data_IF_537769917507
#
_entry.id   IF_537769917507
#
_cell.length_a   1.000
_cell.length_b   1.000
_cell.length_c   1.000
_cell.angle_alpha   90.00
_cell.angle_beta   90.00
_cell.angle_gamma   90.00
#
_symmetry.space_group_name_H-M   'P 1'
#
loop_
_entity.id
_entity.type
_entity.pdbx_description
1 polymer ?
#
# COMPACT_ATOMS: atom_id res chain seq x y z
N UNK A 1 27.47 -15.99 -14.68
CA UNK A 1 25.60 -16.03 -12.73
C UNK A 1 26.88 -16.46 -12.00
N UNK A 2 27.29 -15.53 -11.25
CA UNK A 2 28.15 -15.22 -10.33
C UNK A 2 27.70 -15.54 -8.85
N UNK A 3 28.24 -16.09 -8.09
CA UNK A 3 28.69 -16.50 -6.94
C UNK A 3 27.88 -15.45 -5.39
N UNK A 4 27.46 -14.05 -6.42
CA UNK A 4 26.60 -12.88 -5.23
C UNK A 4 25.17 -12.84 -4.45
N UNK A 5 24.69 -14.61 -4.95
CA UNK A 5 23.40 -14.94 -4.45
C UNK A 5 23.10 -15.36 -3.23
N UNK A 6 24.27 -15.49 -2.24
CA UNK A 6 24.37 -16.56 -1.28
C UNK A 6 24.24 -15.73 -0.22
N UNK A 7 23.70 -14.23 0.28
CA UNK A 7 23.53 -13.26 1.66
C UNK A 7 22.68 -13.15 1.86
N UNK A 8 21.26 -13.24 1.36
CA UNK A 8 20.19 -13.41 2.36
C UNK A 8 19.22 -14.27 1.41
N UNK A 9 19.82 -16.07 2.03
CA UNK A 9 18.89 -17.19 1.35
C UNK A 9 17.55 -17.24 1.36
N UNK A 10 16.97 -16.07 2.12
CA UNK A 10 15.45 -15.81 2.17
C UNK A 10 14.72 -14.51 2.06
N UNK A 11 15.86 -14.05 0.91
CA UNK A 11 15.05 -12.62 0.54
C UNK A 11 14.14 -11.46 1.62
N UNK A 12 14.21 -11.71 2.86
CA UNK A 12 13.14 -10.95 3.79
C UNK A 12 13.73 -9.51 4.31
N UNK A 13 12.42 -8.94 3.83
CA UNK A 13 12.52 -7.37 4.05
C UNK A 13 11.56 -6.39 4.00
N UNK A 14 11.58 -4.96 3.92
CA UNK A 14 10.41 -4.44 3.81
C UNK A 14 9.35 -5.19 2.44
N UNK A 15 10.07 -5.12 1.32
CA UNK A 15 9.37 -5.88 -0.04
C UNK A 15 8.61 -6.88 0.38
N UNK A 16 8.87 -7.79 1.04
CA UNK A 16 8.08 -9.16 1.38
C UNK A 16 7.25 -8.68 2.65
N UNK A 17 7.12 -8.18 3.39
CA UNK A 17 6.38 -7.46 4.34
C UNK A 17 5.11 -6.95 3.53
N UNK A 18 5.34 -6.17 2.40
CA UNK A 18 4.86 -5.26 2.00
C UNK A 18 3.64 -5.80 0.80
N UNK A 19 4.28 -7.17 0.14
CA UNK A 19 3.72 -8.55 -0.60
C UNK A 19 2.81 -9.08 -0.09
N UNK A 20 3.56 -9.71 1.56
CA UNK A 20 2.32 -10.32 2.23
C UNK A 20 0.85 -9.38 2.78
N UNK A 21 1.50 -8.10 3.33
CA UNK A 21 0.16 -7.33 3.34
C UNK A 21 -0.99 -6.77 2.00
N UNK A 22 -0.40 -6.33 1.38
CA UNK A 22 -0.88 -5.94 -0.08
C UNK A 22 -2.13 -7.20 -0.62
N UNK A 23 -1.31 -8.83 -0.49
CA UNK A 23 -1.95 -9.90 -0.81
C UNK A 23 -2.56 -10.25 -0.12
N UNK A 24 -2.78 -10.32 0.93
CA UNK A 24 -3.38 -10.42 2.15
C UNK A 24 -4.88 -9.87 2.19
N UNK A 25 -4.83 -8.86 2.08
CA UNK A 25 -5.62 -7.50 1.60
C UNK A 25 -6.32 -7.60 0.51
N UNK A 26 -5.71 -8.28 -0.76
CA UNK A 26 -6.32 -8.27 -1.95
C UNK A 26 -7.54 -9.87 -1.82
N UNK A 27 -6.86 -10.52 -0.80
CA UNK A 27 -7.48 -11.94 -0.52
C UNK A 27 -8.37 -11.39 -0.16
N UNK A 28 -8.40 -10.74 1.21
CA UNK A 28 -9.59 -10.14 2.18
C UNK A 28 -10.54 -9.50 1.20
N UNK A 29 -10.50 -8.60 0.19
CA UNK A 29 -11.33 -7.81 -0.10
C UNK A 29 -12.22 -8.63 -1.16
N UNK A 30 -11.64 -9.73 -1.77
CA UNK A 30 -11.69 -10.56 -3.22
C UNK A 30 -12.61 -11.70 -2.84
N UNK A 31 -11.81 -12.44 -1.84
CA UNK A 31 -12.14 -14.22 -1.38
C UNK A 31 -13.60 -13.85 -0.02
N UNK A 32 -13.27 -12.60 0.50
CA UNK A 32 -13.78 -12.89 1.78
C UNK A 32 -15.89 -12.35 1.10
N UNK A 33 -16.69 -13.11 1.54
CA UNK A 33 -18.35 -12.98 1.34
C UNK A 33 -18.58 -11.59 2.06
N UNK A 34 -18.40 -11.01 2.68
CA UNK A 34 -18.72 -9.52 3.33
C UNK A 34 -18.02 -8.59 2.71
N UNK A 35 -17.13 -8.67 1.74
CA UNK A 35 -16.14 -7.63 1.48
C UNK A 35 -17.28 -7.37 -0.07
N UNK A 36 -17.77 -8.50 -0.62
CA UNK A 36 -19.13 -8.23 -1.60
C UNK A 36 -20.24 -8.11 -1.16
N UNK A 37 -20.73 -8.16 0.12
CA UNK A 37 -21.85 -7.28 0.70
C UNK A 37 -21.81 -5.66 0.75
N UNK A 38 -20.41 -5.30 1.58
CA UNK A 38 -19.87 -3.88 1.51
C UNK A 38 -19.92 -3.29 0.64
N UNK A 39 -19.38 -3.84 -0.71
CA UNK A 39 -19.74 -3.09 -2.03
C UNK A 39 -21.36 -3.16 -2.76
N UNK A 40 -21.64 -4.25 -2.46
CA UNK A 40 -23.37 -4.16 -2.96
C UNK A 40 -24.36 -2.80 -1.86
N UNK A 41 -23.74 -2.88 -0.88
CA UNK A 41 -24.36 -2.09 0.09
C UNK A 41 -23.95 -0.23 0.00
N UNK A 42 -22.19 -0.25 0.01
CA UNK A 42 -21.61 0.72 -0.62
C UNK A 42 -20.80 0.74 -1.94
N UNK A 43 -20.76 1.13 -2.69
CA UNK A 43 -19.80 1.22 -3.89
C UNK A 43 -18.01 1.15 -3.66
N UNK A 44 -18.22 2.81 -2.90
CA UNK A 44 -17.43 3.07 -2.24
C UNK A 44 -15.91 2.94 -1.52
N UNK A 45 -16.40 1.80 -0.85
CA UNK A 45 -15.82 0.47 -0.38
C UNK A 45 -14.86 -0.30 -1.14
N UNK A 46 -14.96 0.11 -2.44
CA UNK A 46 -13.70 -0.44 -3.62
C UNK A 46 -12.50 0.49 -3.57
N UNK A 47 -11.99 1.41 -2.62
CA UNK A 47 -10.61 1.63 -2.72
C UNK A 47 -9.61 1.03 -1.79
N UNK A 48 -10.37 -0.13 -1.28
CA UNK A 48 -9.44 -0.90 -0.33
C UNK A 48 -8.94 -1.66 -1.44
N UNK A 49 -9.26 -1.76 -2.65
CA UNK A 49 -8.55 -2.95 -3.33
C UNK A 49 -7.40 -2.07 -4.29
N UNK A 50 -7.62 -0.56 -4.58
CA UNK A 50 -6.70 0.71 -4.69
C UNK A 50 -5.73 0.30 -4.07
N UNK A 51 -5.77 0.36 -2.53
CA UNK A 51 -4.85 0.39 -1.74
C UNK A 51 -4.17 -0.94 -1.24
N UNK A 52 -4.80 -2.12 -1.90
CA UNK A 52 -4.16 -3.34 -1.25
C UNK A 52 -3.14 -3.64 -2.70
N UNK A 53 -3.84 -3.46 -3.88
CA UNK A 53 -2.84 -3.16 -5.14
C UNK A 53 -1.56 -2.46 -5.19
N UNK A 54 -1.92 -1.56 -4.36
CA UNK A 54 -0.52 -0.24 -4.79
C UNK A 54 0.38 -1.23 -3.48
N UNK A 55 0.22 -1.45 -2.41
CA UNK A 55 1.16 -2.04 -1.35
C UNK A 55 1.28 -3.34 -1.86
N UNK A 56 0.89 -3.99 -2.74
CA UNK A 56 1.26 -4.84 -3.11
C UNK A 56 2.65 -4.74 -4.13
N UNK A 57 2.29 -4.21 -5.06
CA UNK A 57 2.93 -3.36 -6.45
C UNK A 57 4.45 -2.74 -5.61
N UNK A 58 4.22 -2.21 -4.70
CA UNK A 58 5.35 -1.41 -3.99
C UNK A 58 6.11 -2.67 -3.68
N UNK A 59 5.29 -3.81 -3.17
CA UNK A 59 6.45 -4.53 -2.49
C UNK A 59 7.22 -5.34 -3.41
N UNK A 60 6.14 -5.65 -4.42
CA UNK A 60 7.19 -6.48 -5.42
C UNK A 60 8.21 -5.28 -6.12
N UNK A 61 8.21 -4.39 -6.56
CA UNK A 61 9.02 -3.59 -7.38
C UNK A 61 10.45 -3.54 -6.09
N UNK A 62 10.29 -3.83 -4.86
CA UNK A 62 11.36 -3.79 -4.56
C UNK A 62 12.66 -4.98 -4.78
N UNK A 63 11.95 -6.27 -5.16
CA UNK A 63 12.82 -7.29 -5.32
C UNK A 63 12.92 -7.17 -6.97
N UNK A 64 12.38 -6.11 -8.04
CA UNK A 64 12.49 -5.86 -9.25
C UNK A 64 13.71 -4.31 -9.49
N UNK A 65 14.77 -4.65 -9.30
CA UNK A 65 15.65 -3.69 -9.01
C UNK A 65 15.76 -2.81 -10.73
N UNK A 66 15.13 -2.89 -11.16
CA UNK A 66 15.07 -1.67 -12.83
C UNK A 66 14.19 -0.14 -12.48
N UNK A 67 15.03 0.76 -12.81
CA UNK A 67 14.30 1.89 -12.62
C UNK A 67 12.69 2.11 -13.49
N UNK A 68 12.85 1.60 -14.17
CA UNK A 68 11.25 1.79 -14.90
C UNK A 68 10.02 1.33 -13.84
N UNK A 69 10.34 0.22 -13.58
CA UNK A 69 9.52 -0.52 -13.02
C UNK A 69 9.24 0.21 -11.43
N UNK A 70 10.53 0.67 -10.72
CA UNK A 70 10.48 1.24 -9.00
C UNK A 70 9.67 2.33 -9.49
N UNK A 71 10.02 3.58 -10.75
CA UNK A 71 9.33 4.57 -11.30
C UNK A 71 7.55 4.35 -11.12
N UNK A 72 7.33 3.43 -11.95
CA UNK A 72 5.83 2.77 -12.09
C UNK A 72 5.05 2.85 -10.73
N UNK A 73 5.82 1.90 -9.86
CA UNK A 73 5.58 1.56 -8.76
C UNK A 73 4.92 3.24 -7.71
N UNK A 74 5.93 4.09 -7.43
CA UNK A 74 6.56 5.44 -7.20
C UNK A 74 4.84 5.95 -7.48
N UNK A 75 5.14 6.50 -9.28
CA UNK A 75 3.88 6.89 -9.86
C UNK A 75 2.19 6.30 -8.95
N UNK A 76 2.39 4.86 -9.13
CA UNK A 76 1.27 4.45 -8.92
C UNK A 76 1.05 4.54 -6.86
N UNK A 77 1.74 4.90 -6.29
CA UNK A 77 1.89 4.79 -4.39
C UNK A 77 1.32 6.67 -4.96
N UNK A 78 1.28 7.33 -5.53
CA UNK A 78 0.87 8.93 -5.29
C UNK A 78 -1.07 8.86 -5.63
N UNK A 79 -1.51 7.26 -6.05
CA UNK A 79 -2.73 7.31 -6.23
C UNK A 79 -3.26 6.90 -4.21
N UNK A 80 -2.23 6.29 -3.45
CA UNK A 80 -2.84 6.15 -2.06
C UNK A 80 -3.32 7.59 -1.75
N UNK A 81 -2.64 8.80 -1.44
CA UNK A 81 -3.26 9.89 -0.59
C UNK A 81 -4.21 10.64 -1.61
N UNK A 82 -4.23 10.15 -3.40
CA UNK A 82 -5.77 11.07 -3.47
C UNK A 82 -6.80 9.67 -3.24
N UNK A 83 -6.88 8.43 -3.23
CA UNK A 83 -8.01 7.78 -2.83
C UNK A 83 -8.48 7.67 -1.03
N UNK A 84 -7.19 7.69 -0.19
CA UNK A 84 -7.43 8.21 0.83
C UNK A 84 -7.93 9.38 0.98
N UNK A 85 -8.09 10.88 0.84
CA UNK A 85 -8.67 12.11 0.62
C UNK A 85 -9.93 11.68 0.21
N UNK A 86 -10.64 10.82 -0.67
CA UNK A 86 -11.80 11.36 -1.13
C UNK A 86 -11.77 12.03 -2.41
N UNK A 87 -10.65 12.80 -2.57
CA UNK A 87 -10.78 13.60 -4.28
C UNK A 87 -11.18 12.71 -5.23
N UNK A 88 -11.50 11.97 -5.74
CA UNK A 88 -11.53 10.78 -6.98
C UNK A 88 -12.66 9.66 -6.31
N UNK A 89 -13.65 9.06 -7.32
CA UNK A 89 -13.98 8.14 -7.58
C UNK A 89 -13.29 7.12 -7.19
N UNK A 90 -13.66 6.03 -6.52
CA UNK A 90 -12.74 4.92 -5.85
C UNK A 90 -12.62 3.43 -6.70
N UNK A 91 -13.99 3.65 -7.56
CA UNK A 91 -13.79 2.79 -8.56
C UNK A 91 -12.70 2.93 -9.69
N UNK A 92 -12.58 4.41 -9.98
CA UNK A 92 -11.63 5.06 -11.12
C UNK A 92 -10.28 4.75 -10.73
N UNK A 93 -10.23 4.79 -9.39
CA UNK A 93 -8.37 4.89 -8.72
C UNK A 93 -8.33 3.08 -8.39
N UNK A 94 -9.14 2.31 -8.31
CA UNK A 94 -9.15 1.10 -8.39
C UNK A 94 -8.33 0.81 -9.52
N UNK A 95 -9.48 1.10 -10.85
CA UNK A 95 -9.12 0.89 -12.37
C UNK A 95 -7.25 1.34 -12.85
N UNK A 96 -7.32 2.51 -12.44
CA UNK A 96 -6.16 3.01 -12.50
C UNK A 96 -4.92 2.43 -12.20
N UNK A 97 -5.07 2.15 -10.54
CA UNK A 97 -3.91 1.23 -9.56
C UNK A 97 -3.86 -0.45 -10.85
N UNK A 98 -5.01 -1.09 -10.82
CA UNK A 98 -5.20 -2.20 -11.33
C UNK A 98 -4.24 -2.45 -12.75
N UNK A 99 -4.66 -1.49 -13.50
CA UNK A 99 -3.87 -0.68 -14.83
C UNK A 99 -2.25 -0.88 -14.78
N UNK A 100 -1.72 -0.10 -13.85
CA UNK A 100 -0.45 0.09 -13.36
C UNK A 100 0.24 -0.73 -13.19
N UNK A 101 -0.46 -1.75 -12.24
CA UNK A 101 0.07 -3.02 -11.68
C UNK A 101 0.39 -3.68 -13.16
N UNK A 102 -0.44 -3.98 -13.83
CA UNK A 102 -0.48 -5.28 -15.09
C UNK A 102 0.65 -4.29 -15.90
N UNK A 103 0.96 -3.01 -16.23
CA UNK A 103 2.35 -2.29 -17.14
C UNK A 103 3.31 -3.20 -16.30
N UNK A 104 3.20 -2.14 -14.87
CA UNK A 104 4.39 -3.01 -14.17
C UNK A 104 4.90 -4.73 -14.29
N UNK A 105 3.61 -5.45 -14.60
CA UNK A 105 3.47 -7.52 -14.53
C UNK A 105 4.20 -7.24 -15.98
N UNK A 106 3.98 -6.79 -16.80
CA UNK A 106 3.90 -7.02 -18.41
C UNK A 106 5.17 -6.68 -18.53
N UNK A 107 6.10 -5.25 -18.32
CA UNK A 107 7.75 -4.46 -18.29
C UNK A 107 8.36 -5.55 -17.25
N UNK A 108 7.98 -6.15 -16.45
CA UNK A 108 8.91 -6.71 -15.26
C UNK A 108 9.08 -8.52 -16.27
N UNK A 109 8.11 -8.97 -16.64
CA UNK A 109 8.29 -10.23 -17.07
C UNK A 109 8.90 -9.85 -18.60
N UNK A 110 8.89 -8.99 -18.95
CA UNK A 110 9.63 -8.57 -20.37
C UNK A 110 10.94 -8.47 -20.08
N UNK A 111 11.67 -7.67 -19.08
CA UNK A 111 12.80 -7.17 -18.40
C UNK A 111 13.83 -8.90 -18.67
N UNK A 112 12.77 -9.78 -17.57
CA UNK A 112 13.12 -11.18 -17.10
C UNK A 112 13.64 -11.61 -18.34
N UNK A 113 12.53 -12.02 -19.19
CA UNK A 113 13.21 -12.46 -20.27
C UNK A 113 14.30 -12.32 -21.56
N UNK A 114 14.31 -10.85 -20.97
CA UNK A 114 15.46 -10.32 -21.83
C UNK A 114 16.52 -10.58 -20.60
N UNK A 115 16.42 -10.45 -20.03
CA UNK A 115 17.84 -10.62 -19.39
C UNK A 115 18.75 -8.89 -18.95
N UNK A 116 17.84 -7.83 -19.63
CA UNK A 116 18.30 -7.02 -19.48
C UNK A 116 17.48 -5.85 -18.78
N UNK A 117 17.38 -5.09 -18.30
CA UNK A 117 16.73 -3.63 -17.69
C UNK A 117 16.61 -2.76 -18.70
N UNK A 118 15.22 -2.38 -18.69
CA UNK A 118 14.88 -1.30 -19.10
C UNK A 118 15.72 0.08 -19.35
N UNK A 119 15.78 0.96 -20.32
CA UNK A 119 16.94 2.28 -19.95
C UNK A 119 18.29 1.76 -19.68
N UNK A 120 18.37 0.61 -19.00
CA UNK A 120 20.06 0.43 -18.88
C UNK A 120 21.65 1.16 -19.32
N UNK A 121 20.93 0.94 -21.23
CA UNK A 121 22.21 1.67 -21.50
C UNK A 121 22.35 3.07 -21.63
N UNK A 122 21.08 3.38 -21.26
CA UNK A 122 20.32 4.78 -21.49
C UNK A 122 20.90 5.76 -20.31
N UNK A 123 20.80 5.57 -18.81
CA UNK A 123 21.43 5.64 -17.94
C UNK A 123 22.45 5.80 -17.48
N UNK A 124 23.76 6.83 -16.77
CA UNK A 124 24.74 6.45 -16.30
C UNK A 124 24.31 5.76 -14.61
N UNK A 125 25.43 4.94 -14.44
CA UNK A 125 24.61 4.36 -12.85
C UNK A 125 24.63 5.01 -11.86
N UNK A 126 25.32 5.96 -11.78
CA UNK A 126 24.72 6.35 -10.88
C UNK A 126 23.48 7.46 -10.65
N UNK A 127 22.47 7.49 -11.94
CA UNK A 127 21.53 7.61 -12.33
C UNK A 127 20.82 6.65 -11.82
N UNK A 128 20.97 5.49 -12.52
CA UNK A 128 20.23 4.37 -12.00
C UNK A 128 20.17 3.90 -10.54
N UNK A 129 20.97 4.38 -9.82
CA UNK A 129 21.30 4.13 -8.35
C UNK A 129 20.34 5.17 -7.63
N UNK A 130 20.34 6.50 -8.34
CA UNK A 130 19.65 7.49 -7.55
C UNK A 130 17.94 7.29 -7.57
N UNK A 131 17.76 7.10 -8.72
CA UNK A 131 16.55 6.38 -9.26
C UNK A 131 15.56 5.35 -8.85
N UNK A 132 16.76 4.53 -8.35
CA UNK A 132 16.26 3.05 -7.78
C UNK A 132 16.01 3.05 -6.15
N UNK A 133 16.74 3.96 -5.83
CA UNK A 133 16.65 4.58 -4.49
C UNK A 133 15.50 5.07 -3.95
N UNK A 134 15.50 6.40 -4.49
CA UNK A 134 14.65 7.74 -4.15
C UNK A 134 13.07 7.15 -4.82
N UNK A 135 12.94 6.60 -5.82
CA UNK A 135 11.70 5.97 -5.96
C UNK A 135 10.75 4.87 -4.86
N UNK A 136 11.33 4.23 -4.43
CA UNK A 136 10.99 3.25 -3.11
C UNK A 136 11.03 3.92 -1.45
N UNK A 137 11.57 5.09 -1.70
CA UNK A 137 11.96 5.88 -0.39
C UNK A 137 10.10 6.58 -1.15
N UNK A 138 9.98 7.54 -1.77
CA UNK A 138 9.30 7.92 -2.23
C UNK A 138 8.01 7.57 -1.80
N UNK A 139 8.05 6.33 -2.92
CA UNK A 139 7.21 5.49 -2.21
C UNK A 139 6.58 4.72 -1.42
N UNK A 140 7.32 4.56 -0.14
CA UNK A 140 7.20 4.28 1.15
C UNK A 140 6.47 5.18 2.19
N UNK A 141 7.04 6.40 1.55
CA UNK A 141 6.27 7.56 2.54
C UNK A 141 4.71 7.73 1.90
N UNK A 142 4.58 8.02 0.34
CA UNK A 142 3.65 7.95 0.07
C UNK A 142 2.25 6.88 0.77
N UNK A 143 2.99 5.29 0.43
CA UNK A 143 1.73 4.41 1.04
C UNK A 143 1.70 4.94 2.79
N UNK A 144 2.63 5.45 3.25
CA UNK A 144 2.53 5.86 5.02
C UNK A 144 1.64 7.00 5.05
N UNK A 145 1.50 7.58 3.84
CA UNK A 145 0.83 8.47 3.79
C UNK A 145 -0.88 8.74 4.01
N UNK A 146 -0.90 7.86 3.60
CA UNK A 146 -2.57 7.20 3.74
C UNK A 146 -2.83 7.29 5.23
N UNK A 147 -2.39 7.40 6.07
CA UNK A 147 -2.36 7.43 7.73
C UNK A 147 -2.89 8.86 7.92
N UNK A 148 -1.78 10.03 7.35
CA UNK A 148 -1.56 11.39 7.33
C UNK A 148 -3.05 12.11 6.86
N UNK A 149 -3.69 11.54 5.24
CA UNK A 149 -4.73 11.51 4.84
C UNK A 149 -6.02 11.15 5.84
N UNK A 150 -6.11 10.02 5.93
CA UNK A 150 -7.25 9.63 7.52
C UNK A 150 -7.31 10.44 8.61
N UNK A 151 -6.44 10.69 9.11
CA UNK A 151 -6.01 11.87 10.72
C UNK A 151 -6.24 12.79 10.46
N UNK A 152 -5.56 13.88 9.47
CA UNK A 152 -5.41 15.25 8.91
C UNK A 152 -6.97 15.60 8.61
N UNK A 153 -7.07 14.98 7.50
CA UNK A 153 -7.68 15.75 6.07
C UNK A 153 -9.22 15.15 6.45
N UNK A 154 -9.39 13.47 6.40
CA UNK A 154 -10.40 13.24 6.71
C UNK A 154 -11.69 12.90 7.82
N UNK A 155 -10.50 12.71 9.20
CA UNK A 155 -11.16 11.93 10.53
C UNK A 155 -11.98 13.56 10.67
N UNK A 156 -11.52 15.03 10.89
CA UNK A 156 -12.10 16.03 11.42
C UNK A 156 -13.44 16.03 10.68
N UNK A 157 -13.38 15.17 9.67
CA UNK A 157 -14.46 16.35 8.58
C UNK A 157 -15.61 15.10 8.04
N UNK A 158 -15.40 13.75 8.50
CA UNK A 158 -15.67 12.96 8.60
C UNK A 158 -17.30 12.43 9.09
N UNK A 159 -17.77 12.89 9.98
CA UNK A 159 -19.21 13.17 11.00
C UNK A 159 -19.93 14.02 10.03
N UNK A 160 -19.34 14.94 9.13
CA UNK A 160 -20.20 15.32 7.79
C UNK A 160 -20.90 14.01 7.35
N UNK A 161 -20.70 13.37 7.07
CA UNK A 161 -20.60 11.79 6.31
C UNK A 161 -22.50 11.49 6.89
N UNK A 162 -22.02 11.47 8.01
CA UNK A 162 -23.21 10.71 8.44
C UNK A 162 -24.37 11.80 8.59
N UNK A 163 -24.31 12.69 8.74
CA UNK A 163 -25.23 13.68 8.71
C UNK A 163 -26.24 14.78 7.26
N UNK A 164 -25.07 14.44 6.41
CA UNK A 164 -25.53 15.18 5.08
C UNK A 164 -24.77 14.67 3.90
N UNK A 165 -25.31 13.32 3.49
CA UNK A 165 -24.80 12.65 2.29
C UNK A 165 -24.82 13.23 1.03
N UNK A 166 -25.52 14.55 0.84
CA UNK A 166 -25.74 14.98 -0.13
C UNK A 166 -24.70 16.26 -0.39
N UNK A 167 -23.65 16.67 0.18
CA UNK A 167 -22.88 17.85 0.81
C UNK A 167 -21.41 17.60 1.39
N UNK A 168 -21.66 16.40 1.17
CA UNK A 168 -19.91 15.83 1.35
C UNK A 168 -18.69 16.12 0.80
N UNK A 169 -18.77 17.03 -0.40
CA UNK A 169 -17.96 17.57 -0.97
C UNK A 169 -16.88 16.50 -1.76
N UNK A 170 -15.82 16.51 -1.31
CA UNK A 170 -14.86 15.52 -1.78
C UNK A 170 -15.01 13.97 -1.17
N UNK A 171 -15.47 13.88 0.39
CA UNK A 171 -15.41 12.83 1.34
C UNK A 171 -16.63 12.15 0.94
N UNK A 172 -17.59 12.34 -0.38
CA UNK A 172 -18.52 12.01 -0.89
C UNK A 172 -18.26 10.49 -1.71
N UNK A 173 -16.91 10.55 -1.98
CA UNK A 173 -16.25 9.30 -2.82
C UNK A 173 -15.70 8.16 -1.29
N UNK A 174 -15.95 8.31 -0.67
CA UNK A 174 -15.56 7.33 0.72
C UNK A 174 -16.64 7.31 1.57
N UNK A 175 -16.76 5.68 2.15
CA UNK A 175 -17.57 5.33 3.26
C UNK A 175 -16.88 6.33 4.50
N UNK A 176 -17.61 6.21 5.54
CA UNK A 176 -17.13 6.67 6.92
C UNK A 176 -16.17 5.50 7.10
N UNK A 177 -15.24 5.53 7.99
CA UNK A 177 -14.50 4.84 8.87
C UNK A 177 -14.27 5.51 10.04
N UNK A 178 -14.38 6.81 10.62
CA UNK A 178 -14.09 7.33 11.77
C UNK A 178 -14.06 5.74 12.82
N UNK A 179 -15.07 4.99 12.54
CA UNK A 179 -15.70 4.45 13.60
C UNK A 179 -14.76 2.86 13.98
N UNK A 180 -13.55 2.59 12.89
CA UNK A 180 -13.48 1.46 12.24
C UNK A 180 -12.01 1.05 12.98
N UNK A 181 -12.23 0.49 14.52
CA UNK A 181 -11.07 0.27 15.07
C UNK A 181 -9.44 -0.18 14.33
N UNK A 182 -10.22 -0.99 13.15
CA UNK A 182 -8.95 -1.67 12.18
C UNK A 182 -7.98 -0.56 11.47
N UNK A 183 -8.87 0.21 10.96
CA UNK A 183 -8.43 2.18 10.25
C UNK A 183 -7.36 2.29 10.99
N UNK A 184 -8.15 3.02 12.30
CA UNK A 184 -6.94 3.44 12.77
C UNK A 184 -5.86 2.81 13.47
N UNK A 185 -5.99 1.32 13.45
CA UNK A 185 -4.84 0.83 13.89
C UNK A 185 -4.21 0.44 12.88
N UNK A 186 -4.59 0.57 11.59
CA UNK A 186 -3.42 0.09 10.43
C UNK A 186 -2.93 1.44 10.20
N UNK A 187 -3.27 2.60 10.08
CA UNK A 187 -2.83 3.69 9.89
C UNK A 187 -1.93 4.31 10.72
N UNK A 188 -1.76 4.07 11.95
CA UNK A 188 -1.18 4.12 12.96
C UNK A 188 0.29 3.55 13.15
N UNK A 189 -0.36 2.46 12.68
CA UNK A 189 1.16 0.95 12.30
C UNK A 189 1.59 1.37 11.15
N UNK A 190 1.41 2.23 9.86
CA UNK A 190 1.93 2.69 8.70
C UNK A 190 3.16 3.64 9.04
N UNK A 191 2.33 4.50 10.20
CA UNK A 191 3.89 5.48 10.37
C UNK A 191 4.94 4.62 11.20
N UNK A 192 4.47 3.69 11.96
CA UNK A 192 5.80 3.07 12.69
C UNK A 192 6.38 2.59 11.58
N UNK A 193 5.58 1.92 10.77
CA UNK A 193 6.58 0.79 9.54
C UNK A 193 7.62 2.05 9.16
N UNK A 194 6.72 3.08 8.58
CA UNK A 194 7.41 4.84 7.64
C UNK A 194 9.11 4.61 8.23
N UNK A 195 8.98 5.07 9.84
CA UNK A 195 9.91 5.39 10.77
C UNK A 195 11.23 4.30 10.73
N UNK A 196 10.39 2.86 10.95
CA UNK A 196 11.49 1.66 11.09
C UNK A 196 12.07 1.35 9.28
N UNK A 197 11.64 1.34 8.44
CA UNK A 197 11.90 1.81 7.07
C UNK A 197 13.05 2.36 6.63
N UNK A 198 12.86 3.54 7.22
CA UNK A 198 13.43 4.80 6.50
C UNK A 198 15.01 4.75 7.36
N UNK A 199 14.59 4.27 8.93
CA UNK A 199 16.07 4.06 9.59
C UNK A 199 16.78 2.49 9.18
N UNK A 200 16.26 1.87 8.59
CA UNK A 200 16.92 0.87 7.64
C UNK A 200 17.73 1.30 6.47
N UNK A 201 16.83 1.71 5.99
CA UNK A 201 17.52 2.34 4.50
C UNK A 201 18.56 3.11 4.92
N UNK A 202 18.04 4.42 5.94
CA UNK A 202 19.50 4.91 6.19
C UNK A 202 21.04 4.10 6.85
N UNK A 203 20.93 3.11 7.90
CA UNK A 203 21.84 2.52 8.37
C UNK A 203 22.16 1.10 7.23
N UNK A 204 21.40 0.93 6.20
CA UNK A 204 21.83 -0.22 5.37
C UNK A 204 23.09 0.70 4.34
N UNK A 205 22.87 2.06 4.37
CA UNK A 205 23.07 2.93 3.36
C UNK A 205 22.13 2.35 2.09
N UNK A 206 22.65 2.92 1.15
CA UNK A 206 22.07 2.13 -0.28
C UNK A 206 21.98 0.98 -0.66
N UNK A 207 21.15 -0.08 -0.26
CA UNK A 207 21.14 -1.55 -0.97
C UNK A 207 21.06 -1.64 -1.89
N UNK A 208 22.23 -1.32 -2.82
CA UNK A 208 22.32 -1.64 -3.90
C UNK A 208 23.49 -2.74 -4.05
N UNK A 209 24.22 -2.58 -2.99
CA UNK A 209 24.85 -3.82 -2.57
C UNK A 209 24.81 -5.44 -2.17
N UNK A 210 23.65 -5.40 -2.31
CA UNK A 210 23.19 -6.47 -2.05
C UNK A 210 23.26 -6.88 -0.80
N UNK A 211 23.41 -6.31 -0.03
CA UNK A 211 23.61 -6.62 2.18
C UNK A 211 22.24 -7.37 2.11
N UNK A 212 22.48 -8.30 3.65
CA UNK A 212 21.40 -8.44 4.18
C UNK A 212 20.62 -7.34 4.79
N UNK A 213 19.17 -7.15 4.19
CA UNK A 213 18.61 -6.00 4.76
C UNK A 213 18.19 -6.40 6.39
N UNK A 214 18.06 -5.62 7.21
CA UNK A 214 17.82 -5.80 8.83
C UNK A 214 15.89 -6.09 8.76
N UNK A 215 15.82 -7.04 9.55
CA UNK A 215 14.07 -7.82 9.22
C UNK A 215 13.27 -6.96 9.59
N UNK A 216 13.53 -5.68 10.52
CA UNK A 216 12.60 -5.53 11.82
C UNK A 216 11.57 -4.31 10.82
N UNK A 217 11.22 -3.91 9.74
CA UNK A 217 10.32 -3.82 8.64
C UNK A 217 9.24 -4.37 8.09
N UNK A 218 9.92 -5.57 7.91
CA UNK A 218 9.02 -7.02 8.06
C UNK A 218 8.18 -7.45 8.88
N UNK A 219 9.12 -7.53 9.79
CA UNK A 219 8.28 -8.08 11.35
C UNK A 219 7.28 -6.83 11.65
N UNK A 220 7.39 -5.19 11.64
CA UNK A 220 6.56 -4.65 11.71
C UNK A 220 5.30 -4.38 10.54
N UNK A 221 5.68 -4.77 9.35
CA UNK A 221 4.48 -5.07 8.81
C UNK A 221 3.53 -6.32 8.84
N UNK A 222 4.33 -7.09 9.38
CA UNK A 222 3.64 -8.31 10.37
C UNK A 222 2.42 -8.19 11.36
N UNK A 223 3.20 -7.18 12.23
CA UNK A 223 2.85 -6.66 13.63
C UNK A 223 1.22 -5.63 13.21
N UNK A 224 1.21 -4.69 12.05
CA UNK A 224 0.65 -3.81 11.54
C UNK A 224 -0.77 -4.66 11.36
N UNK A 225 -0.32 -5.90 10.56
CA UNK A 225 -1.96 -6.57 9.74
C UNK A 225 -2.51 -7.20 11.09
N UNK A 226 -1.40 -7.87 12.17
CA UNK A 226 -2.23 -8.74 12.90
C UNK A 226 -2.42 -8.24 14.09
N UNK A 227 -2.41 -6.46 14.55
CA UNK A 227 -3.29 -5.68 15.25
C UNK A 227 -4.01 -5.12 14.73
N UNK A 228 -4.32 -5.34 12.96
CA UNK A 228 -5.78 -4.45 12.71
C UNK A 228 -6.43 -5.40 13.16
N UNK A 229 -6.49 -6.92 12.08
CA UNK A 229 -6.71 -8.12 12.40
C UNK A 229 -7.62 -8.16 13.68
N UNK A 230 -6.77 -8.20 14.76
CA UNK A 230 -7.11 -8.00 15.85
C UNK A 230 -7.93 -6.98 16.72
N UNK A 231 -8.05 -5.59 16.12
CA UNK A 231 -8.67 -4.58 16.16
C UNK A 231 -10.21 -4.95 15.30
N UNK A 232 -10.14 -5.53 14.22
CA UNK A 232 -11.15 -5.69 13.90
C UNK A 232 -12.41 -6.83 14.47
N UNK A 233 -11.65 -7.70 14.56
CA UNK A 233 -12.20 -9.00 15.88
C UNK A 233 -12.78 -8.68 17.42
N UNK A 234 -12.46 -6.96 18.05
CA UNK A 234 -12.52 -6.60 18.91
C UNK A 234 -13.95 -5.77 18.68
N UNK A 235 -13.89 -4.87 17.32
CA UNK A 235 -15.08 -4.47 16.40
C UNK A 235 -15.89 -5.20 16.26
N UNK A 236 -15.85 -6.42 16.01
CA UNK A 236 -16.64 -7.79 15.58
C UNK A 236 -18.16 -8.23 17.16
N UNK A 237 -16.48 -7.95 17.76
CA UNK A 237 -17.24 -9.01 19.15
C UNK A 237 -17.82 -7.32 19.73
N UNK A 238 -17.50 -6.39 19.62
CA UNK A 238 -18.74 -5.25 20.51
C UNK A 238 -19.54 -5.01 19.93
N UNK A 239 -19.66 -4.11 18.85
CA UNK A 239 -20.67 -3.27 17.87
C UNK A 239 -20.85 -4.44 16.56
N UNK A 240 -20.43 -5.80 16.62
CA UNK A 240 -20.68 -6.59 15.14
C UNK A 240 -20.04 -5.88 14.02
N UNK A 241 -19.95 -6.76 13.02
CA UNK A 241 -19.18 -6.33 11.80
C UNK A 241 -20.55 -5.53 10.83
N UNK A 242 -21.47 -5.30 11.38
CA UNK A 242 -23.03 -5.13 10.27
C UNK A 242 -22.70 -3.34 10.91
N UNK A 243 -22.23 -2.76 11.57
CA UNK A 243 -21.88 -1.44 12.03
C UNK A 243 -22.72 -0.46 10.91
N UNK A 244 -21.91 -0.67 9.63
CA UNK A 244 -22.44 0.01 8.25
C UNK A 244 -24.43 0.37 8.58
N UNK A 245 -24.55 -0.84 9.36
CA UNK A 245 -26.73 -0.93 8.84
C UNK A 245 -26.64 0.19 10.13
N UNK A 246 -25.95 0.57 11.37
CA UNK A 246 -26.26 0.98 12.49
C UNK A 246 -25.91 2.40 12.26
N UNK A 247 -24.88 2.61 11.61
CA UNK A 247 -24.58 4.16 11.67
C UNK A 247 -25.37 5.15 9.89
N UNK A 248 -25.87 4.33 9.27
CA UNK A 248 -26.50 4.61 7.96
C UNK A 248 -27.90 4.63 7.83
N UNK A 249 -28.47 4.31 9.52
CA UNK A 249 -30.11 4.63 9.39
C UNK A 249 -30.09 5.67 10.83
#
# INVERSE_FOLDING_TARGET
MNEENKQNKYLIGPGMGLIIMGFAYILWWFAGPWAWEAIATDIRWAHNWAYAIIIFNVGLAWYHKSPITRTIAMVQSFLMPITASGSFNTIICTIIASTLLLIWLILSIFEKKRKILLLNEKLTDRGKMWLNMHTLVIAWILVAHMGLMFFIVRLPIEFSLYQIQNNAGFLANLPPEGLEFATWAYDIGLFFFLIVVIKEQYTMGYNLKNKPWPKLSFYVAILVMAISLIALLIQDLTIGLDWVSTFYT
#
